data_IF_730868157102
#
_entry.id   IF_730868157102
#
_cell.length_a   1.000
_cell.length_b   1.000
_cell.length_c   1.000
_cell.angle_alpha   90.00
_cell.angle_beta   90.00
_cell.angle_gamma   90.00
#
_symmetry.space_group_name_H-M   'P 1'
#
loop_
_entity.id
_entity.type
_entity.pdbx_description
1 polymer ?
#
# COMPACT_ATOMS: atom_id res chain seq x y z
N UNK A 1 65.57 41.42 -20.22
CA UNK A 1 64.37 40.35 -20.67
C UNK A 1 64.97 39.19 -20.33
N UNK A 2 63.82 38.70 -18.69
CA UNK A 2 63.98 37.39 -18.58
C UNK A 2 62.74 37.04 -18.77
N UNK A 3 62.11 36.29 -18.75
CA UNK A 3 60.91 35.29 -19.09
C UNK A 3 60.33 34.88 -18.27
N UNK A 4 59.11 34.89 -17.51
CA UNK A 4 58.86 34.31 -16.34
C UNK A 4 58.01 33.10 -16.89
N UNK A 5 58.06 32.09 -16.48
CA UNK A 5 57.18 31.02 -16.75
C UNK A 5 55.85 30.80 -16.20
N UNK A 6 54.91 30.79 -17.01
CA UNK A 6 53.49 30.27 -16.08
C UNK A 6 53.41 29.10 -15.57
N UNK A 7 53.76 28.45 -14.35
CA UNK A 7 53.37 27.19 -13.87
C UNK A 7 52.23 27.16 -13.46
N UNK A 8 51.20 26.24 -14.87
CA UNK A 8 50.11 25.63 -14.49
C UNK A 8 49.53 24.89 -13.52
N UNK A 9 49.50 24.73 -12.38
CA UNK A 9 49.01 24.37 -11.24
C UNK A 9 47.59 23.48 -11.74
N UNK A 10 47.45 22.51 -11.98
CA UNK A 10 46.20 21.85 -11.86
C UNK A 10 46.10 21.18 -10.43
N UNK A 11 45.01 22.45 -9.90
CA UNK A 11 44.22 22.08 -8.58
C UNK A 11 43.22 20.52 -8.91
N UNK A 12 43.55 19.50 -8.73
CA UNK A 12 42.40 18.35 -8.60
C UNK A 12 42.35 18.34 -7.46
N UNK A 13 41.08 18.83 -7.03
CA UNK A 13 40.09 19.25 -6.00
C UNK A 13 39.22 18.10 -6.22
N UNK A 14 40.06 16.67 -5.20
CA UNK A 14 39.00 15.40 -4.84
C UNK A 14 38.11 15.88 -3.57
N UNK A 15 36.85 15.87 -4.07
CA UNK A 15 35.80 16.05 -3.32
C UNK A 15 35.34 14.23 -2.77
N UNK A 16 35.81 14.32 -1.99
CA UNK A 16 35.95 12.91 -1.17
C UNK A 16 34.94 12.88 -0.19
N UNK A 17 34.00 14.09 -0.46
CA UNK A 17 32.67 13.91 1.09
C UNK A 17 32.52 13.01 1.50
N UNK A 18 32.39 12.42 2.57
CA UNK A 18 31.27 11.13 3.57
C UNK A 18 30.45 11.57 3.19
N UNK A 19 30.10 10.31 2.42
CA UNK A 19 29.01 9.52 2.78
C UNK A 19 27.90 9.64 3.58
N UNK A 20 27.39 10.72 4.49
CA UNK A 20 27.15 10.63 5.57
C UNK A 20 25.82 9.17 5.10
N UNK A 21 25.87 7.87 5.91
CA UNK A 21 24.97 7.27 6.47
C UNK A 21 23.73 7.75 6.71
N UNK A 22 22.58 8.06 5.99
CA UNK A 22 21.55 8.26 6.21
C UNK A 22 21.01 7.56 7.15
N UNK A 23 20.55 8.14 8.06
CA UNK A 23 19.79 7.46 8.74
C UNK A 23 18.43 6.76 8.51
N UNK A 24 17.88 5.70 8.10
CA UNK A 24 16.48 4.82 7.88
C UNK A 24 15.74 5.36 8.31
N UNK A 25 14.79 6.27 7.22
CA UNK A 25 13.40 7.02 7.19
C UNK A 25 12.64 6.00 8.10
N UNK A 26 12.50 7.13 9.62
CA UNK A 26 11.64 6.10 10.93
C UNK A 26 12.63 5.03 11.47
N UNK A 27 13.66 5.81 11.61
CA UNK A 27 14.72 5.28 13.19
C UNK A 27 14.72 6.32 14.18
N UNK A 28 14.09 7.61 14.13
CA UNK A 28 13.28 8.84 15.40
C UNK A 28 12.00 8.73 15.27
N UNK A 29 11.53 7.47 15.17
CA UNK A 29 10.08 6.91 15.21
C UNK A 29 9.88 6.58 16.75
N UNK A 30 8.97 7.08 17.77
CA UNK A 30 8.85 6.30 19.25
C UNK A 30 7.83 5.22 18.92
N UNK A 31 8.65 3.92 19.08
CA UNK A 31 8.28 2.57 18.93
C UNK A 31 7.20 2.26 19.63
N UNK A 32 6.19 1.44 19.22
CA UNK A 32 5.25 0.79 20.13
C UNK A 32 3.61 2.15 20.57
N UNK A 33 4.15 3.58 20.21
CA UNK A 33 3.41 4.28 20.70
C UNK A 33 1.53 4.08 20.58
N UNK A 34 1.43 3.74 19.28
CA UNK A 34 -0.22 3.85 18.54
C UNK A 34 -0.53 2.39 18.59
N UNK A 35 -2.01 2.12 19.57
CA UNK A 35 -2.23 0.86 19.59
C UNK A 35 -2.60 -0.04 18.39
N UNK A 36 -2.24 -1.35 17.78
CA UNK A 36 -2.71 -2.15 17.00
C UNK A 36 -4.72 -2.11 16.56
N UNK A 37 -5.31 -1.55 15.58
CA UNK A 37 -6.42 -1.48 15.37
C UNK A 37 -6.67 -2.76 14.84
N UNK A 38 -7.76 -3.29 15.69
CA UNK A 38 -8.66 -4.36 15.34
C UNK A 38 -9.38 -4.80 14.56
N UNK A 39 -9.07 -5.43 12.99
CA UNK A 39 -10.06 -5.05 12.26
C UNK A 39 -11.81 -6.09 12.13
N UNK A 40 -13.02 -5.33 11.86
CA UNK A 40 -14.09 -6.06 11.65
C UNK A 40 -14.25 -6.46 11.04
N UNK A 41 -15.51 -7.84 11.03
CA UNK A 41 -15.89 -8.20 9.69
C UNK A 41 -16.46 -7.57 8.62
N UNK A 42 -15.92 -8.08 7.20
CA UNK A 42 -16.35 -7.53 5.83
C UNK A 42 -18.18 -8.16 5.93
N UNK A 43 -19.05 -6.77 6.10
CA UNK A 43 -20.71 -7.14 5.34
C UNK A 43 -20.72 -8.13 3.96
N UNK A 44 -21.42 -8.86 4.00
CA UNK A 44 -21.45 -9.84 2.80
C UNK A 44 -22.89 -8.72 1.81
N UNK A 45 -22.82 -9.06 1.07
CA UNK A 45 -23.66 -8.42 -0.78
C UNK A 45 -25.27 -9.47 0.00
N UNK A 46 -26.26 -8.86 -0.09
CA UNK A 46 -27.60 -9.62 -0.40
C UNK A 46 -27.58 -10.80 -0.84
N UNK A 47 -26.91 -11.42 -1.28
CA UNK A 47 -26.84 -12.56 -2.06
C UNK A 47 -26.24 -13.51 -1.40
N UNK A 48 -26.34 -14.96 -1.35
CA UNK A 48 -25.46 -15.79 -0.03
C UNK A 48 -24.26 -15.77 -0.56
N UNK A 49 -23.46 -15.30 0.52
CA UNK A 49 -21.80 -15.98 0.39
C UNK A 49 -21.31 -15.01 -0.63
N UNK A 50 -21.69 -13.59 -1.01
CA UNK A 50 -20.91 -12.78 -2.01
C UNK A 50 -20.41 -11.32 -1.50
N UNK A 51 -19.52 -11.15 -1.72
CA UNK A 51 -18.94 -9.83 -1.18
C UNK A 51 -18.53 -9.01 -2.25
N UNK A 52 -18.80 -7.43 -2.36
CA UNK A 52 -18.93 -6.52 -3.33
C UNK A 52 -17.62 -5.43 -3.05
N UNK A 53 -16.38 -5.47 -3.28
CA UNK A 53 -15.29 -4.86 -2.34
C UNK A 53 -14.55 -4.05 -3.72
N UNK A 54 -14.65 -2.41 -3.20
CA UNK A 54 -13.70 -1.45 -3.80
C UNK A 54 -12.56 -0.82 -3.04
N UNK A 55 -11.62 -0.96 -4.35
CA UNK A 55 -10.60 0.01 -3.51
C UNK A 55 -10.73 1.74 -3.61
N UNK A 56 -10.52 2.43 -2.83
CA UNK A 56 -10.77 3.71 -2.70
C UNK A 56 -9.61 4.25 -2.08
N UNK A 57 -9.07 5.47 -2.16
CA UNK A 57 -7.90 6.45 -1.67
C UNK A 57 -8.93 6.95 -0.65
N UNK A 58 -7.81 6.88 0.70
CA UNK A 58 -8.72 7.24 1.97
C UNK A 58 -6.94 8.26 2.22
N UNK A 59 -7.57 9.08 3.56
CA UNK A 59 -6.81 9.92 4.13
C UNK A 59 -6.41 8.70 5.76
N UNK A 60 -5.44 8.58 6.37
CA UNK A 60 -5.15 7.50 6.99
C UNK A 60 -3.86 8.20 7.84
N UNK A 61 -3.37 8.47 9.27
CA UNK A 61 -2.56 8.76 9.98
C UNK A 61 -1.55 7.06 10.42
N UNK A 62 -0.52 6.64 9.73
CA UNK A 62 -0.46 5.92 10.04
C UNK A 62 0.80 5.99 10.99
N UNK A 63 0.83 6.94 11.82
CA UNK A 63 1.70 6.56 12.83
C UNK A 63 1.53 8.30 13.86
N UNK A 64 1.25 8.26 15.02
CA UNK A 64 0.82 9.99 15.59
C UNK A 64 2.07 10.63 15.63
N UNK A 65 3.59 10.94 14.95
CA UNK A 65 4.55 11.57 14.56
C UNK A 65 4.50 11.18 13.41
N UNK A 66 3.79 11.25 12.18
CA UNK A 66 3.52 11.26 10.98
C UNK A 66 2.83 11.98 10.12
N UNK A 67 2.88 12.98 9.32
CA UNK A 67 1.66 13.93 9.00
C UNK A 67 1.10 12.60 8.28
N UNK A 68 -1.04 12.97 7.88
CA UNK A 68 -1.38 12.53 7.57
C UNK A 68 -1.52 11.63 5.73
N UNK A 69 -1.40 10.41 5.99
CA UNK A 69 -0.40 9.99 4.36
C UNK A 69 -2.24 9.39 3.59
N UNK A 70 -1.82 9.67 2.24
CA UNK A 70 -2.71 8.82 1.14
C UNK A 70 -2.83 7.34 0.82
N UNK A 71 -3.53 6.96 1.67
CA UNK A 71 -3.67 5.07 1.65
C UNK A 71 -4.60 4.80 0.40
N UNK A 72 -4.99 3.42 0.04
CA UNK A 72 -5.87 2.87 -0.29
C UNK A 72 -6.29 1.95 0.41
N UNK A 73 -7.87 2.32 0.54
CA UNK A 73 -8.39 1.13 1.92
C UNK A 73 -9.22 0.47 1.27
N UNK A 74 -9.83 -0.51 1.40
CA UNK A 74 -10.83 -1.71 0.86
C UNK A 74 -12.46 -1.23 1.89
N UNK A 75 -13.70 -1.60 1.04
CA UNK A 75 -14.84 -0.90 1.91
C UNK A 75 -15.76 -1.05 0.45
N UNK A 76 -17.22 -1.72 1.22
CA UNK A 76 -18.10 -1.82 0.28
C UNK A 76 -18.70 -0.36 -0.44
N UNK A 77 -18.31 0.64 0.09
CA UNK A 77 -18.33 2.28 -0.34
C UNK A 77 -17.07 3.05 -0.11
N UNK A 78 -16.92 3.99 -0.92
CA UNK A 78 -15.34 4.93 -0.46
C UNK A 78 -15.85 5.45 1.47
N UNK A 79 -17.05 5.14 1.81
CA UNK A 79 -17.34 5.90 3.40
C UNK A 79 -16.46 4.81 4.30
N UNK A 80 -16.91 3.54 3.96
CA UNK A 80 -16.74 2.14 4.29
C UNK A 80 -15.65 1.90 4.12
N UNK A 81 -14.69 2.37 3.54
CA UNK A 81 -13.41 2.34 3.38
C UNK A 81 -12.03 2.32 4.07
N UNK A 82 -11.88 1.18 4.76
CA UNK A 82 -10.76 1.40 5.66
C UNK A 82 -9.11 0.86 5.39
N UNK A 83 -8.24 1.26 6.40
CA UNK A 83 -7.10 0.48 6.57
C UNK A 83 -6.88 0.15 8.24
N UNK A 84 -6.33 -0.44 8.23
CA UNK A 84 -7.05 -2.27 7.70
C UNK A 84 -7.98 -2.20 7.11
N UNK A 85 -8.23 -2.99 6.12
CA UNK A 85 -9.34 -3.62 5.57
C UNK A 85 -10.50 -4.36 6.95
N UNK A 86 -11.48 -4.44 6.47
CA UNK A 86 -12.76 -5.77 7.54
C UNK A 86 -11.72 -6.96 6.66
N UNK A 87 -12.03 -7.64 7.79
CA UNK A 87 -11.61 -9.00 7.42
C UNK A 87 -13.11 -9.91 6.73
N UNK A 88 -12.21 -10.94 5.62
CA UNK A 88 -13.63 -11.63 4.73
C UNK A 88 -13.80 -12.74 5.97
N UNK A 89 -14.59 -13.11 6.48
CA UNK A 89 -14.74 -14.43 6.99
C UNK A 89 -15.67 -15.40 6.23
N UNK A 90 -15.40 -16.47 6.45
CA UNK A 90 -16.00 -17.64 5.34
C UNK A 90 -16.03 -19.49 6.30
N UNK A 91 -16.59 -19.63 5.73
CA UNK A 91 -17.01 -21.15 5.87
C UNK A 91 -16.16 -21.80 4.65
N UNK A 92 -15.79 -23.11 5.73
CA UNK A 92 -15.07 -24.38 4.83
C UNK A 92 -15.82 -24.84 4.30
N UNK A 93 -15.63 -25.14 2.52
CA UNK A 93 -16.38 -25.75 1.98
C UNK A 93 -17.54 -25.25 0.85
N UNK A 94 -17.71 -24.17 1.64
CA UNK A 94 -18.78 -23.31 1.27
C UNK A 94 -18.15 -22.04 0.30
N UNK A 95 -18.66 -22.27 -1.27
CA UNK A 95 -18.05 -21.57 -2.02
C UNK A 95 -18.62 -19.50 -2.14
N UNK A 96 -17.38 -18.67 -2.28
CA UNK A 96 -17.75 -17.40 -1.97
C UNK A 96 -18.11 -16.94 -3.75
N UNK A 97 -18.53 -15.33 -3.86
CA UNK A 97 -17.86 -14.57 -4.74
C UNK A 97 -17.57 -13.51 -4.58
N UNK A 98 -16.80 -13.08 -4.61
CA UNK A 98 -16.11 -12.01 -4.74
C UNK A 98 -15.78 -10.71 -5.65
N UNK A 99 -16.82 -9.78 -5.83
CA UNK A 99 -16.55 -8.55 -6.87
C UNK A 99 -15.51 -7.82 -6.58
N UNK A 100 -14.30 -7.54 -7.30
CA UNK A 100 -13.37 -6.44 -6.76
C UNK A 100 -13.17 -5.29 -7.86
N UNK A 101 -13.80 -4.17 -7.03
CA UNK A 101 -14.42 -2.74 -7.80
C UNK A 101 -13.08 -2.03 -7.57
N UNK A 102 -12.48 -1.25 -9.07
CA UNK A 102 -11.71 -0.30 -8.81
C UNK A 102 -12.32 0.92 -8.73
N UNK A 103 -12.13 1.32 -7.64
CA UNK A 103 -13.05 2.90 -6.97
C UNK A 103 -12.28 4.21 -8.09
N UNK A 104 -11.40 4.18 -8.72
CA UNK A 104 -10.59 5.09 -9.58
C UNK A 104 -11.71 5.40 -10.45
N UNK A 105 -12.50 6.38 -10.58
CA UNK A 105 -12.89 7.18 -11.61
C UNK A 105 -12.16 7.59 -12.75
N UNK A 106 -11.43 6.12 -13.77
CA UNK A 106 -11.26 6.87 -15.05
C UNK A 106 -10.65 5.57 -15.52
N UNK A 107 -11.58 5.04 -16.36
CA UNK A 107 -11.52 3.68 -16.74
C UNK A 107 -11.83 3.72 -18.32
N UNK A 108 -10.78 4.53 -19.06
CA UNK A 108 -11.38 3.99 -20.43
C UNK A 108 -11.32 2.80 -21.68
N UNK A 109 -12.44 2.05 -21.35
CA UNK A 109 -12.34 0.99 -21.57
C UNK A 109 -12.54 0.14 -20.59
N UNK A 110 -13.75 -0.54 -19.93
CA UNK A 110 -14.34 -1.64 -19.04
C UNK A 110 -13.56 -2.69 -19.34
N UNK A 111 -12.19 -3.39 -18.57
CA UNK A 111 -11.86 -4.93 -18.82
C UNK A 111 -13.47 -5.11 -17.43
N UNK A 112 -13.85 -6.12 -18.48
CA UNK A 112 -14.78 -7.45 -17.86
C UNK A 112 -14.35 -8.07 -16.57
N UNK A 113 -14.38 -7.91 -15.44
CA UNK A 113 -13.66 -9.17 -14.50
C UNK A 113 -14.20 -10.28 -14.64
N UNK A 114 -13.91 -11.37 -15.05
CA UNK A 114 -14.21 -12.36 -15.22
C UNK A 114 -14.03 -13.44 -13.23
N UNK A 115 -15.44 -13.67 -13.20
CA UNK A 115 -15.27 -14.26 -12.00
C UNK A 115 -14.23 -15.73 -12.49
N UNK A 116 -13.18 -15.64 -11.52
CA UNK A 116 -12.86 -16.98 -11.05
C UNK A 116 -13.20 -17.72 -10.36
N UNK A 117 -14.31 -18.64 -10.33
CA UNK A 117 -14.25 -19.70 -9.49
C UNK A 117 -13.04 -20.84 -9.20
N UNK A 118 -13.00 -21.02 -7.89
CA UNK A 118 -11.93 -21.65 -7.33
C UNK A 118 -13.30 -22.97 -6.91
N UNK A 119 -12.60 -24.01 -7.62
CA UNK A 119 -12.84 -25.44 -7.62
C UNK A 119 -11.57 -26.23 -6.68
N UNK A 120 -12.44 -26.60 -4.92
CA UNK A 120 -11.65 -26.85 -4.47
C UNK A 120 -11.00 -28.45 -5.21
N UNK A 121 -10.01 -28.65 -5.08
CA UNK A 121 -8.85 -30.15 -5.58
C UNK A 121 -9.08 -30.66 -4.57
N UNK A 122 -10.33 -32.00 -4.14
CA UNK A 122 -10.18 -33.21 -3.53
C UNK A 122 -9.19 -33.76 -3.75
N UNK A 123 -7.80 -33.86 -2.71
CA UNK A 123 -6.90 -34.90 -3.12
C UNK A 123 -7.41 -36.26 -2.12
N UNK A 124 -7.82 -36.95 -2.96
CA UNK A 124 -8.57 -38.35 -2.17
C UNK A 124 -7.27 -39.00 -1.49
N UNK A 125 -7.28 -38.93 -0.31
CA UNK A 125 -6.06 -40.08 0.71
C UNK A 125 -5.74 -41.55 -0.09
#
# INVERSE_FOLDING_TARGET
>A
MKHRALISTCISLALGGPLLAQAWPGSNLTKYMDNCPIPLAMPQNAGVNSYSIGAYQIAHQLHAQLPVTRVWGYGTTQATASWPAKTIEVQRGVPIKVQWRNGRTRVRTAARFTSKQWTPTTRSS
#
